data_IF_852814480491
#
_entry.id   IF_852814480491
#
_cell.length_a   1.000
_cell.length_b   1.000
_cell.length_c   1.000
_cell.angle_alpha   90.00
_cell.angle_beta   90.00
_cell.angle_gamma   90.00
#
_symmetry.space_group_name_H-M   'P 1'
#
loop_
_entity.id
_entity.type
_entity.pdbx_description
1 polymer ?
#
# COMPACT_ATOMS: atom_id res chain seq x y z
N UNK A 1 40.32 -39.49 -58.17
CA UNK A 1 39.00 -40.28 -57.14
C UNK A 1 39.08 -40.06 -55.49
N UNK A 2 39.31 -38.97 -54.80
CA UNK A 2 39.75 -38.97 -53.75
C UNK A 2 39.12 -37.75 -53.18
N UNK A 3 38.46 -37.62 -52.46
CA UNK A 3 38.42 -36.56 -51.44
C UNK A 3 38.85 -35.55 -50.11
N UNK A 4 39.10 -34.85 -50.03
CA UNK A 4 39.42 -34.05 -48.96
C UNK A 4 39.25 -32.87 -48.36
N UNK A 5 38.44 -32.22 -48.14
CA UNK A 5 37.66 -32.01 -46.34
C UNK A 5 37.85 -30.66 -46.64
N UNK A 6 36.34 -29.89 -46.86
CA UNK A 6 36.54 -28.63 -46.40
C UNK A 6 36.11 -28.84 -44.99
N UNK A 7 36.82 -27.17 -44.23
CA UNK A 7 36.97 -26.94 -43.21
C UNK A 7 36.03 -25.79 -42.94
N UNK A 8 35.08 -26.55 -41.72
CA UNK A 8 33.69 -25.75 -41.37
C UNK A 8 33.73 -25.47 -40.43
N UNK A 9 34.24 -23.78 -40.46
CA UNK A 9 34.76 -23.05 -39.26
C UNK A 9 32.86 -23.19 -38.63
N UNK A 10 33.10 -23.66 -37.03
CA UNK A 10 32.34 -23.42 -36.10
C UNK A 10 32.04 -22.23 -35.20
N UNK A 11 31.33 -21.17 -35.43
CA UNK A 11 31.08 -20.16 -34.45
C UNK A 11 30.48 -20.75 -32.80
N UNK A 12 31.08 -20.29 -31.87
CA UNK A 12 30.63 -20.45 -30.68
C UNK A 12 29.07 -19.58 -30.53
N UNK A 13 28.03 -20.52 -30.11
CA UNK A 13 27.01 -20.20 -29.82
C UNK A 13 27.09 -19.32 -28.26
N UNK A 14 27.11 -17.81 -28.05
CA UNK A 14 27.01 -17.54 -26.71
C UNK A 14 25.84 -17.74 -25.99
N UNK A 15 26.46 -18.33 -24.60
CA UNK A 15 25.45 -18.98 -23.37
C UNK A 15 24.36 -17.77 -23.20
N UNK A 16 23.21 -17.74 -23.27
CA UNK A 16 22.16 -17.60 -22.89
C UNK A 16 22.16 -16.83 -21.22
N UNK A 17 21.91 -15.35 -20.69
CA UNK A 17 22.28 -15.49 -19.74
C UNK A 17 20.99 -16.00 -18.58
N UNK A 18 20.98 -16.79 -17.94
CA UNK A 18 19.98 -17.73 -17.26
C UNK A 18 19.93 -16.27 -15.97
N UNK A 19 18.67 -15.55 -16.16
CA UNK A 19 18.10 -14.72 -15.36
C UNK A 19 17.96 -15.18 -13.70
N UNK A 20 19.11 -15.78 -12.98
CA UNK A 20 18.58 -15.67 -11.23
C UNK A 20 17.84 -14.38 -11.05
N UNK A 21 16.50 -14.26 -10.58
CA UNK A 21 16.03 -13.52 -9.86
C UNK A 21 16.58 -13.64 -8.37
N UNK A 22 17.19 -11.80 -8.49
CA UNK A 22 18.19 -11.96 -7.30
C UNK A 22 17.06 -11.80 -6.63
N UNK A 23 16.77 -12.45 -5.24
CA UNK A 23 16.97 -12.49 -3.77
C UNK A 23 17.02 -10.73 -3.15
N UNK A 24 15.52 -10.16 -3.47
CA UNK A 24 15.85 -9.01 -2.58
C UNK A 24 16.67 -8.83 -0.67
N UNK A 25 17.62 -8.50 -0.76
CA UNK A 25 18.47 -8.96 0.66
C UNK A 25 17.65 -8.45 1.68
N UNK A 26 18.26 -9.50 2.72
CA UNK A 26 17.73 -9.80 3.58
C UNK A 26 17.34 -8.31 4.51
N UNK A 27 15.77 -8.30 4.75
CA UNK A 27 15.53 -7.20 5.69
C UNK A 27 15.55 -7.32 7.22
N UNK A 28 17.22 -6.67 7.25
CA UNK A 28 17.60 -6.80 8.27
C UNK A 28 16.89 -5.70 9.29
N UNK A 29 16.03 -5.74 10.38
CA UNK A 29 15.30 -4.38 10.87
C UNK A 29 16.45 -3.44 11.54
N UNK A 30 16.85 -2.63 10.53
CA UNK A 30 17.99 -1.52 11.20
C UNK A 30 17.48 -0.96 11.73
N UNK A 31 17.61 -0.79 13.65
CA UNK A 31 16.62 0.06 14.20
C UNK A 31 17.12 2.16 13.60
N UNK A 32 17.69 2.23 12.82
CA UNK A 32 18.41 3.19 12.71
C UNK A 32 17.38 4.36 11.71
N UNK A 33 15.72 4.02 11.49
CA UNK A 33 15.65 5.31 10.45
C UNK A 33 14.35 5.54 11.40
N UNK A 34 14.19 5.27 12.85
CA UNK A 34 13.21 5.30 13.39
C UNK A 34 13.18 7.28 13.89
N UNK A 35 13.96 7.86 13.78
CA UNK A 35 14.29 9.08 14.47
C UNK A 35 14.10 10.20 13.36
N UNK A 36 12.82 10.30 12.69
CA UNK A 36 12.48 11.71 11.89
C UNK A 36 11.28 11.92 12.18
N UNK A 37 11.83 13.09 13.06
CA UNK A 37 10.94 13.86 13.87
C UNK A 37 10.01 15.32 13.11
N UNK A 38 10.47 15.35 11.68
CA UNK A 38 9.77 16.02 10.40
C UNK A 38 9.31 15.36 9.77
N UNK A 39 8.23 15.86 8.89
CA UNK A 39 7.76 15.53 7.86
C UNK A 39 8.63 14.98 6.14
N UNK A 40 8.33 14.57 5.17
CA UNK A 40 9.12 13.85 4.47
C UNK A 40 8.67 14.67 3.08
N UNK A 41 7.92 15.89 3.24
CA UNK A 41 7.54 17.12 2.39
C UNK A 41 7.52 18.68 2.67
N UNK A 42 7.56 19.43 2.21
CA UNK A 42 7.03 20.89 3.06
C UNK A 42 6.13 21.20 3.39
N UNK A 43 5.56 21.77 4.46
CA UNK A 43 4.43 22.34 4.57
C UNK A 43 3.35 22.98 2.96
N UNK A 44 4.69 24.20 1.88
CA UNK A 44 3.98 24.12 1.12
C UNK A 44 3.47 23.17 0.15
N UNK A 45 4.20 22.00 -0.08
CA UNK A 45 3.25 20.92 -0.53
C UNK A 45 2.00 19.84 -0.30
N UNK A 46 1.57 19.84 0.55
CA UNK A 46 0.30 19.68 1.77
C UNK A 46 -1.05 19.65 0.47
N UNK A 47 -1.52 18.75 0.29
CA UNK A 47 -2.56 18.40 -0.08
C UNK A 47 -4.27 18.88 0.44
N UNK A 48 -3.97 19.04 1.88
CA UNK A 48 -4.86 19.34 2.93
C UNK A 48 -4.90 20.20 3.65
N UNK A 49 -5.24 21.47 3.42
CA UNK A 49 -4.97 22.18 4.45
C UNK A 49 -5.85 22.48 5.52
N UNK A 50 -6.52 21.38 5.84
CA UNK A 50 -8.03 21.91 6.96
C UNK A 50 -7.52 21.34 8.60
N UNK A 51 -6.03 21.19 8.44
CA UNK A 51 -5.68 20.71 9.84
C UNK A 51 -4.42 21.84 9.85
N UNK A 52 -4.96 22.10 11.41
CA UNK A 52 -3.69 23.04 12.05
C UNK A 52 -2.93 22.15 13.41
N UNK A 53 -1.37 21.64 13.05
CA UNK A 53 -1.38 21.85 14.93
C UNK A 53 -0.32 23.11 15.29
N UNK A 54 -1.04 23.17 16.57
CA UNK A 54 -0.04 24.24 17.48
C UNK A 54 0.82 23.28 18.88
N UNK A 55 1.84 23.31 18.70
CA UNK A 55 2.87 23.49 19.77
C UNK A 55 2.89 24.34 20.18
N UNK A 56 3.25 24.98 21.93
CA UNK A 56 3.10 25.99 22.54
C UNK A 56 4.11 25.56 23.64
N UNK A 57 5.08 26.69 24.10
CA UNK A 57 5.93 26.45 25.46
C UNK A 57 4.64 26.50 26.57
N UNK A 58 3.44 27.18 26.75
CA UNK A 58 2.32 27.36 27.51
C UNK A 58 1.05 26.62 27.51
N UNK A 59 0.73 26.23 25.95
CA UNK A 59 -0.56 25.35 25.48
C UNK A 59 0.04 23.84 25.20
N UNK A 60 -0.74 22.60 25.73
CA UNK A 60 -0.77 21.41 25.12
C UNK A 60 -1.40 21.53 24.03
N UNK A 61 -0.18 20.74 23.02
CA UNK A 61 -0.05 20.30 21.31
C UNK A 61 -1.24 19.44 21.57
N UNK A 62 -2.05 20.41 20.31
CA UNK A 62 -3.39 20.13 19.88
C UNK A 62 -3.26 20.08 18.16
N UNK A 63 -4.14 19.19 18.09
CA UNK A 63 -4.49 19.29 16.59
C UNK A 63 -5.58 19.63 16.32
N UNK A 64 -5.67 20.78 15.84
CA UNK A 64 -7.12 21.76 15.25
C UNK A 64 -7.87 21.43 13.96
N UNK A 65 -9.00 21.92 13.57
CA UNK A 65 -9.28 21.67 11.87
C UNK A 65 -9.69 23.13 11.79
N UNK A 66 -9.30 23.86 10.78
CA UNK A 66 -9.70 24.86 10.32
C UNK A 66 -10.62 25.44 9.72
N UNK A 67 -11.50 24.29 9.49
CA UNK A 67 -13.04 24.13 8.72
C UNK A 67 -14.03 24.08 10.11
N UNK A 68 -15.25 24.56 10.45
CA UNK A 68 -16.25 24.34 11.03
C UNK A 68 -16.43 23.17 11.68
N UNK A 69 -16.12 21.73 11.06
CA UNK A 69 -16.82 20.98 11.60
C UNK A 69 -15.93 20.23 12.86
N UNK A 70 -14.44 20.66 13.23
CA UNK A 70 -13.80 20.63 13.62
C UNK A 70 -13.65 18.97 14.04
N UNK A 71 -13.14 18.25 12.64
CA UNK A 71 -13.41 16.96 13.06
C UNK A 71 -12.03 16.47 11.83
N UNK A 72 -11.65 15.56 11.76
CA UNK A 72 -10.29 14.56 10.86
C UNK A 72 -11.16 14.81 9.48
N UNK A 73 -10.45 15.25 8.47
CA UNK A 73 -10.75 15.44 6.65
C UNK A 73 -10.82 13.91 5.99
N UNK A 74 -11.94 13.87 5.60
CA UNK A 74 -12.32 12.52 5.17
C UNK A 74 -12.76 11.54 6.14
N UNK A 75 -12.92 11.77 7.30
CA UNK A 75 -13.49 10.95 8.62
C UNK A 75 -14.78 12.06 9.53
N UNK A 76 -15.25 12.49 9.14
CA UNK A 76 -16.50 13.64 10.04
C UNK A 76 -16.82 13.04 11.46
N UNK A 77 -16.93 11.26 11.60
CA UNK A 77 -17.03 11.34 12.70
C UNK A 77 -15.99 11.36 14.16
N UNK A 78 -14.88 11.57 13.82
CA UNK A 78 -14.07 11.27 14.03
C UNK A 78 -13.02 12.64 14.95
N UNK A 79 -13.35 13.26 16.20
CA UNK A 79 -12.59 14.06 16.69
C UNK A 79 -10.95 14.43 16.83
N UNK A 80 -10.63 15.40 16.88
CA UNK A 80 -9.52 15.76 16.54
C UNK A 80 -8.33 15.67 17.86
N UNK A 81 -9.04 15.22 19.05
CA UNK A 81 -8.09 13.91 20.18
C UNK A 81 -6.83 13.23 19.25
N UNK A 82 -5.22 13.25 20.07
CA UNK A 82 -4.49 12.76 19.78
C UNK A 82 -4.83 10.67 19.58
N UNK A 83 -5.72 10.66 20.86
CA UNK A 83 -5.85 8.95 20.70
C UNK A 83 -6.77 8.66 19.52
N UNK A 84 -8.02 9.36 19.72
CA UNK A 84 -9.11 9.31 18.67
C UNK A 84 -8.57 8.71 17.31
N UNK A 85 -7.56 10.15 16.84
CA UNK A 85 -7.06 10.02 15.37
C UNK A 85 -5.89 8.63 15.73
N UNK A 86 -5.11 8.45 16.59
CA UNK A 86 -4.49 7.61 15.88
C UNK A 86 -5.22 6.10 16.23
N UNK A 87 -6.13 5.82 16.84
CA UNK A 87 -6.41 4.51 16.98
C UNK A 87 -7.55 4.41 15.64
N UNK A 88 -8.44 5.47 15.03
CA UNK A 88 -8.94 5.79 13.71
C UNK A 88 -7.54 5.21 12.64
N UNK A 89 -6.68 5.88 12.82
CA UNK A 89 -5.55 5.49 11.93
C UNK A 89 -4.98 4.82 11.32
N UNK A 90 -4.60 4.08 12.64
CA UNK A 90 -4.74 2.56 12.62
C UNK A 90 -6.08 1.79 11.91
N UNK A 91 -6.72 1.57 12.77
CA UNK A 91 -8.02 0.99 11.84
C UNK A 91 -8.09 1.32 10.77
N UNK A 92 -8.26 2.43 9.71
CA UNK A 92 -7.89 2.48 9.07
C UNK A 92 -7.14 2.19 7.94
N UNK A 93 -5.88 2.26 8.16
CA UNK A 93 -4.63 1.89 7.40
C UNK A 93 -3.71 0.77 8.11
N UNK A 94 -3.76 0.25 9.24
CA UNK A 94 -3.24 -1.03 9.90
C UNK A 94 -3.81 -2.43 9.09
N UNK A 95 -2.69 -3.12 9.07
CA UNK A 95 -3.09 -4.92 8.93
C UNK A 95 -2.81 -5.76 8.95
N UNK A 96 -2.94 -5.83 10.56
CA UNK A 96 -2.38 -6.65 11.40
C UNK A 96 -2.61 -7.66 11.18
N UNK A 97 -3.44 -8.74 10.48
CA UNK A 97 -3.63 -10.14 9.83
C UNK A 97 -2.39 -10.41 8.55
N UNK A 98 -2.46 -8.99 7.79
CA UNK A 98 -1.60 -9.25 6.46
C UNK A 98 0.15 -9.15 7.19
N UNK A 99 0.61 -8.09 8.04
CA UNK A 99 1.47 -8.51 9.02
C UNK A 99 2.41 -9.70 9.67
N UNK A 100 0.99 -10.26 9.66
CA UNK A 100 1.61 -11.87 10.15
C UNK A 100 2.72 -12.99 8.97
N UNK A 101 1.96 -12.41 8.06
CA UNK A 101 2.86 -13.10 6.65
C UNK A 101 3.98 -13.36 6.83
N UNK A 102 4.40 -11.65 6.86
CA UNK A 102 5.85 -10.39 6.87
C UNK A 102 6.44 -11.06 5.39
N UNK A 103 7.87 -11.52 5.26
CA UNK A 103 7.73 -11.70 4.42
C UNK A 103 7.48 -13.19 3.56
N UNK A 104 6.62 -13.75 4.36
CA UNK A 104 5.57 -14.87 2.91
C UNK A 104 4.42 -14.34 2.38
N UNK A 105 4.55 -12.98 2.53
CA UNK A 105 3.26 -12.22 1.53
C UNK A 105 4.19 -12.39 -0.06
N UNK A 106 5.33 -12.56 -0.03
CA UNK A 106 6.02 -12.93 -1.49
C UNK A 106 5.46 -14.37 -2.48
N UNK A 107 4.98 -15.09 -1.10
CA UNK A 107 4.68 -16.15 -1.96
C UNK A 107 3.06 -16.24 -2.41
N UNK A 108 2.68 -14.84 -1.94
CA UNK A 108 0.96 -14.74 -2.12
C UNK A 108 1.30 -14.29 -3.42
N UNK A 109 2.06 -14.04 -4.33
CA UNK A 109 2.25 -13.22 -5.54
C UNK A 109 2.64 -11.94 -5.43
N UNK A 110 2.72 -11.51 -4.22
CA UNK A 110 3.61 -10.17 -3.70
C UNK A 110 4.65 -9.47 -4.86
N UNK A 111 4.11 -9.14 -5.87
CA UNK A 111 5.19 -7.68 -6.52
C UNK A 111 5.67 -6.53 -5.66
N UNK A 112 7.19 -6.55 -5.57
CA UNK A 112 7.86 -5.11 -5.30
C UNK A 112 6.99 -3.91 -6.12
N UNK A 113 7.32 -4.23 -7.40
CA UNK A 113 6.56 -3.58 -8.36
C UNK A 113 4.79 -3.01 -8.61
N UNK A 114 4.72 -2.46 -8.56
CA UNK A 114 3.52 -1.77 -8.65
C UNK A 114 3.19 -1.63 -10.14
N UNK A 115 2.09 -1.95 -10.11
CA UNK A 115 1.75 -1.29 -11.80
C UNK A 115 0.74 0.04 -11.41
N UNK A 116 1.14 0.74 -12.44
CA UNK A 116 0.69 2.15 -12.41
C UNK A 116 -1.35 1.46 -13.03
N UNK A 117 -1.93 3.24 -12.38
CA UNK A 117 -3.20 2.95 -12.61
C UNK A 117 -4.10 2.32 -13.98
N UNK A 118 -2.90 3.11 -15.03
CA UNK A 118 -3.58 3.36 -16.42
C UNK A 118 -2.80 1.78 -17.06
N UNK A 119 -1.90 0.95 -16.12
CA UNK A 119 -1.70 -0.46 -16.25
C UNK A 119 -2.52 -1.38 -16.52
N UNK A 120 -3.46 -1.15 -14.87
CA UNK A 120 -4.53 -1.82 -14.88
C UNK A 120 -5.75 -2.21 -15.92
N UNK A 121 -6.13 -1.13 -16.61
CA UNK A 121 -7.32 -1.44 -17.52
C UNK A 121 -6.87 -2.01 -19.03
N UNK A 122 -5.63 -1.90 -19.16
CA UNK A 122 -4.64 -2.56 -20.01
C UNK A 122 -4.31 -4.10 -19.86
N UNK A 123 -4.55 -4.13 -18.69
CA UNK A 123 -4.52 -5.57 -18.70
C UNK A 123 -5.81 -6.80 -18.03
N UNK A 124 -7.25 -6.07 -18.87
CA UNK A 124 -8.50 -6.41 -18.36
C UNK A 124 -8.87 -5.99 -16.96
N UNK A 125 -8.30 -5.11 -16.26
CA UNK A 125 -8.09 -5.21 -14.35
C UNK A 125 -9.42 -3.92 -14.19
N UNK A 126 -10.13 -4.54 -13.49
CA UNK A 126 -11.36 -3.72 -13.22
C UNK A 126 -11.20 -3.23 -11.91
N UNK A 127 -11.14 -1.47 -11.98
CA UNK A 127 -11.02 -1.00 -10.32
C UNK A 127 -11.80 -0.90 -10.15
N UNK A 128 -12.04 -1.34 -8.68
CA UNK A 128 -13.16 -1.13 -7.43
C UNK A 128 -12.61 -0.28 -6.39
N UNK A 129 -13.29 0.57 -5.82
CA UNK A 129 -12.62 1.30 -4.70
C UNK A 129 -13.35 0.41 -3.69
N UNK A 130 -12.75 0.30 -2.48
CA UNK A 130 -12.72 -0.25 -1.43
C UNK A 130 -12.02 0.25 -0.37
N UNK A 131 -12.70 0.52 0.84
CA UNK A 131 -12.17 1.09 2.53
C UNK A 131 -11.59 0.41 3.29
N UNK A 132 -11.39 -0.71 3.01
CA UNK A 132 -11.32 -2.05 3.74
C UNK A 132 -9.22 -2.04 2.96
N UNK A 133 -8.65 -1.15 3.99
CA UNK A 133 -6.68 -2.00 3.63
C UNK A 133 -5.91 -2.96 3.04
N UNK A 134 -6.90 -4.16 3.95
CA UNK A 134 -6.76 -5.42 3.79
C UNK A 134 -6.73 -5.85 2.48
N UNK A 135 -8.01 -5.05 1.53
CA UNK A 135 -7.83 -5.42 0.33
C UNK A 135 -7.43 -4.20 -0.88
N UNK A 136 -6.22 -3.30 -0.36
CA UNK A 136 -6.16 -2.55 -0.78
C UNK A 136 -5.09 -3.67 -1.76
N UNK A 137 -4.91 -3.08 -3.16
CA UNK A 137 -4.13 -3.64 -4.36
C UNK A 137 -4.20 -5.87 -4.36
N UNK A 138 -5.18 -5.43 -3.95
CA UNK A 138 -5.77 -7.44 -3.92
C UNK A 138 -6.23 -7.41 -5.32
N UNK A 139 -5.80 -8.46 -6.19
CA UNK A 139 -6.29 -8.96 -7.66
C UNK A 139 -7.23 -9.98 -6.67
N UNK A 140 -8.49 -10.21 -7.53
CA UNK A 140 -9.57 -10.84 -7.44
C UNK A 140 -9.27 -11.86 -9.03
N UNK A 141 -9.87 -13.24 -8.47
CA UNK A 141 -9.98 -14.40 -10.06
C UNK A 141 -10.45 -13.78 -10.75
N UNK A 142 -11.08 -12.59 -11.04
CA UNK A 142 -12.66 -11.95 -11.98
C UNK A 142 -11.94 -10.36 -12.49
N UNK A 143 -10.45 -10.73 -12.31
CA UNK A 143 -9.56 -9.49 -12.58
C UNK A 143 -10.21 -8.08 -12.26
N UNK A 144 -10.66 -8.16 -10.85
CA UNK A 144 -11.23 -7.42 -10.07
C UNK A 144 -9.36 -6.93 -9.29
N UNK A 145 -9.09 -5.67 -9.29
CA UNK A 145 -8.61 -4.84 -8.27
C UNK A 145 -8.66 -3.91 -7.28
N UNK A 146 -8.70 -4.16 -6.10
CA UNK A 146 -9.08 -3.08 -5.14
C UNK A 146 -8.32 -2.15 -4.71
N UNK A 147 -8.26 -1.29 -4.74
CA UNK A 147 -8.30 0.29 -4.57
C UNK A 147 -8.40 0.87 -3.50
N UNK A 148 -8.51 1.08 -2.23
CA UNK A 148 -8.39 1.98 -1.36
C UNK A 148 -7.95 3.63 -1.76
N UNK A 149 -8.97 4.46 -1.65
CA UNK A 149 -8.80 5.72 -1.68
C UNK A 149 -7.83 6.36 -0.54
N UNK A 150 -6.89 7.54 -1.22
CA UNK A 150 -5.88 7.95 -0.75
C UNK A 150 -6.71 9.10 0.75
N UNK A 151 -6.51 8.93 1.83
CA UNK A 151 -7.18 9.41 2.88
C UNK A 151 -6.67 11.21 3.11
N UNK A 152 -7.47 12.12 3.36
CA UNK A 152 -7.29 13.07 3.37
C UNK A 152 -6.48 14.03 4.55
N UNK A 153 -6.57 13.07 5.33
CA UNK A 153 -5.50 14.01 6.35
C UNK A 153 -4.16 13.38 6.16
N UNK A 154 -3.61 12.10 5.23
CA UNK A 154 -2.77 11.65 5.05
C UNK A 154 -1.74 12.97 4.15
N UNK A 155 -2.53 13.73 3.63
CA UNK A 155 -2.20 14.66 2.87
C UNK A 155 -1.81 16.32 3.71
N UNK A 156 -2.59 16.31 4.64
CA UNK A 156 -2.03 17.31 5.99
C UNK A 156 -0.75 17.23 6.27
N UNK A 157 0.40 18.33 6.07
CA UNK A 157 0.96 18.48 6.97
C UNK A 157 1.52 18.28 8.74
N UNK A 158 -0.23 19.11 9.21
CA UNK A 158 -0.09 19.35 10.13
C UNK A 158 -0.31 17.80 11.45
N UNK A 159 -0.96 16.76 10.30
CA UNK A 159 -1.34 15.70 10.56
C UNK A 159 0.30 14.69 10.90
N UNK A 160 1.26 14.94 10.13
CA UNK A 160 2.52 14.44 10.13
C UNK A 160 2.88 15.28 11.09
N UNK A 161 3.12 16.33 11.60
CA UNK A 161 3.77 16.98 12.56
C UNK A 161 3.14 16.41 13.94
N UNK A 162 1.85 16.28 14.30
CA UNK A 162 1.40 15.70 14.96
C UNK A 162 1.63 14.26 15.51
N UNK A 163 1.80 12.95 14.39
CA UNK A 163 2.34 12.11 14.56
C UNK A 163 3.72 12.51 14.95
N UNK A 164 4.32 13.25 14.74
CA UNK A 164 5.93 12.88 14.49
C UNK A 164 6.57 13.18 15.91
N UNK A 165 5.30 14.38 16.35
CA UNK A 165 6.09 15.41 17.58
C UNK A 165 6.16 14.29 19.07
N UNK A 166 7.59 13.67 19.07
CA UNK A 166 7.88 13.02 20.42
C UNK A 166 7.33 14.12 22.10
N UNK A 167 6.92 14.90 21.73
CA UNK A 167 6.34 15.28 22.85
C UNK A 167 5.09 15.24 23.19
N UNK A 168 4.28 15.10 22.36
CA UNK A 168 2.97 14.51 22.42
C UNK A 168 2.99 13.14 23.76
N UNK A 169 2.59 13.16 24.40
CA UNK A 169 2.22 12.06 25.59
C UNK A 169 1.29 11.42 25.07
N UNK A 170 0.25 11.65 24.27
CA UNK A 170 -0.81 10.84 24.33
C UNK A 170 -0.76 9.52 23.16
N UNK A 171 0.32 9.82 22.75
CA UNK A 171 0.72 9.16 21.52
C UNK A 171 1.83 7.83 22.30
N UNK A 172 1.71 6.54 22.10
CA UNK A 172 2.88 5.65 22.56
C UNK A 172 3.57 5.26 21.52
N UNK A 173 5.09 5.14 22.23
CA UNK A 173 6.06 5.12 20.64
C UNK A 173 5.69 3.80 20.23
N UNK A 174 5.00 2.95 20.36
CA UNK A 174 4.84 1.89 19.17
C UNK A 174 3.87 2.12 18.50
N UNK A 175 2.38 2.91 18.72
CA UNK A 175 1.67 3.09 18.16
C UNK A 175 1.89 4.30 16.97
N UNK A 176 2.89 5.00 17.45
CA UNK A 176 3.57 6.12 16.49
C UNK A 176 4.08 5.40 15.70
N UNK A 177 4.79 4.49 15.93
CA UNK A 177 5.95 3.62 14.91
C UNK A 177 4.92 3.27 13.95
N UNK A 178 3.92 2.57 14.62
CA UNK A 178 2.92 1.82 13.87
C UNK A 178 2.01 2.32 12.65
N UNK A 179 1.55 3.69 13.04
CA UNK A 179 0.79 4.65 12.71
C UNK A 179 2.02 5.23 11.29
N UNK A 180 3.05 5.58 11.51
CA UNK A 180 3.74 6.27 10.77
C UNK A 180 4.39 4.96 9.53
N UNK A 181 5.20 4.20 9.84
CA UNK A 181 5.15 3.06 8.96
C UNK A 181 4.20 2.43 8.37
N UNK A 182 2.99 2.56 8.64
CA UNK A 182 1.82 2.37 7.73
C UNK A 182 1.41 3.52 6.79
N UNK A 183 1.29 4.67 7.41
CA UNK A 183 1.14 5.31 6.56
C UNK A 183 2.14 5.84 5.48
N UNK A 184 3.24 6.01 5.75
CA UNK A 184 4.86 5.83 5.08
C UNK A 184 3.99 4.97 3.80
N UNK A 185 4.22 3.72 4.34
CA UNK A 185 3.99 2.45 2.87
C UNK A 185 2.74 3.22 2.39
N UNK A 186 1.76 3.42 2.78
CA UNK A 186 0.37 3.39 1.98
C UNK A 186 0.90 4.54 0.94
N UNK A 187 1.17 5.78 0.95
CA UNK A 187 1.59 7.06 0.62
C UNK A 187 2.54 6.57 -0.29
N UNK A 188 3.71 5.40 0.02
CA UNK A 188 4.68 5.12 -1.36
C UNK A 188 3.75 4.14 -2.43
N UNK A 189 2.86 3.36 -1.99
CA UNK A 189 2.09 2.89 -2.70
C UNK A 189 1.34 3.85 -3.92
N UNK A 190 1.11 4.78 -3.12
CA UNK A 190 0.16 5.57 -4.50
C UNK A 190 1.76 6.68 -5.57
N UNK A 191 2.31 6.58 -4.64
CA UNK A 191 3.29 7.86 -5.38
C UNK A 191 3.82 6.24 -6.93
N UNK A 192 3.69 4.88 -6.43
CA UNK A 192 3.86 3.99 -7.61
C UNK A 192 2.49 3.86 -8.98
N UNK A 193 1.62 4.22 -8.26
CA UNK A 193 0.27 3.92 -8.64
C UNK A 193 0.61 4.81 -9.81
N UNK A 194 0.09 6.45 -9.57
CA UNK A 194 0.03 7.72 -10.20
C UNK A 194 1.44 8.13 -10.51
N UNK A 195 1.86 7.81 -11.82
CA UNK A 195 3.44 8.52 -12.36
C UNK A 195 2.91 9.16 -13.36
N UNK A 196 1.95 9.04 -14.24
CA UNK A 196 1.65 9.62 -15.72
C UNK A 196 0.35 10.32 -14.98
N UNK A 197 -0.16 11.44 -15.84
CA UNK A 197 -1.16 12.04 -16.03
C UNK A 197 -2.10 11.07 -16.41
N UNK A 198 -2.09 10.39 -17.14
CA UNK A 198 -3.52 9.16 -17.07
C UNK A 198 -3.83 8.12 -16.34
N UNK A 199 -2.78 8.00 -15.30
CA UNK A 199 -2.77 7.73 -14.19
C UNK A 199 -3.82 8.23 -13.16
N UNK A 200 -3.66 10.16 -12.79
CA UNK A 200 -3.90 10.71 -12.66
C UNK A 200 -5.19 11.27 -12.23
N UNK A 201 -5.69 11.08 -14.22
CA UNK A 201 -7.04 11.05 -15.12
C UNK A 201 -8.16 10.01 -14.36
N UNK A 202 -7.61 8.63 -14.48
CA UNK A 202 -8.08 7.36 -13.59
C UNK A 202 -8.71 7.16 -12.35
N UNK A 203 -7.16 8.03 -11.75
CA UNK A 203 -7.42 8.14 -9.98
C UNK A 203 -8.89 9.28 -9.61
N UNK A 204 -8.86 9.91 -10.25
CA UNK A 204 -9.82 11.21 -10.12
C UNK A 204 -11.23 10.61 -10.83
N UNK A 205 -11.55 10.37 -11.72
CA UNK A 205 -12.25 9.37 -12.02
C UNK A 205 -13.11 8.06 -11.43
N UNK A 206 -12.02 7.36 -10.41
CA UNK A 206 -12.76 6.95 -9.73
C UNK A 206 -12.69 6.94 -8.21
N UNK A 207 -12.34 8.63 -7.99
CA UNK A 207 -12.67 8.60 -6.34
C UNK A 207 -11.54 8.18 -5.71
N UNK A 208 -10.57 8.02 -6.06
CA UNK A 208 -9.33 7.30 -5.44
C UNK A 208 -8.12 8.37 -4.97
N UNK A 209 -8.35 9.68 -4.75
CA UNK A 209 -7.89 10.92 -4.30
C UNK A 209 -8.99 11.90 -3.64
N UNK A 210 -8.08 12.58 -2.72
CA UNK A 210 -9.19 12.82 -2.08
C UNK A 210 -9.91 14.46 -2.36
N UNK A 211 -11.03 14.36 -2.12
CA UNK A 211 -11.80 16.16 -2.37
C UNK A 211 -11.43 17.16 -2.38
N UNK A 212 -10.19 17.48 -2.37
CA UNK A 212 -9.40 18.70 -2.31
C UNK A 212 -9.72 19.75 -3.62
N UNK A 213 -10.39 20.64 -3.18
CA UNK A 213 -10.72 21.67 -4.46
C UNK A 213 -9.30 22.25 -5.11
N UNK A 214 -9.07 22.12 -6.52
CA UNK A 214 -7.63 22.41 -6.94
C UNK A 214 -6.62 21.58 -7.04
N UNK A 215 -7.02 20.04 -6.30
CA UNK A 215 -6.05 18.87 -6.60
C UNK A 215 -5.26 18.73 -8.35
N UNK A 216 -4.39 19.10 -8.73
CA UNK A 216 -3.53 18.94 -10.26
C UNK A 216 -2.65 18.18 -10.20
N UNK A 217 -2.23 17.46 -11.07
CA UNK A 217 -1.08 16.46 -11.31
C UNK A 217 -0.48 16.57 -10.75
N UNK A 218 0.42 18.09 -10.69
CA UNK A 218 1.89 18.55 -10.30
C UNK A 218 2.31 18.72 -9.00
N UNK A 219 1.29 19.25 -8.06
CA UNK A 219 1.31 19.26 -6.93
C UNK A 219 1.14 17.63 -6.17
N UNK A 220 -0.09 16.72 -6.81
CA UNK A 220 0.42 15.34 -6.31
C UNK A 220 1.32 14.77 -6.79
N UNK A 221 2.08 14.95 -7.73
CA UNK A 221 3.48 13.90 -7.73
C UNK A 221 4.33 15.17 -6.95
N UNK A 222 4.62 16.03 -6.46
CA UNK A 222 5.59 17.22 -5.64
C UNK A 222 5.47 16.15 -4.52
N UNK A 223 4.09 16.66 -3.76
CA UNK A 223 3.45 15.70 -2.48
C UNK A 223 4.45 13.93 -2.21
N UNK A 224 3.85 13.48 -3.52
CA UNK A 224 4.10 12.07 -3.60
C UNK A 224 5.79 11.94 -3.69
N UNK A 225 6.69 12.83 -4.29
CA UNK A 225 7.94 12.34 -4.60
C UNK A 225 8.57 11.93 -3.63
N UNK A 226 8.71 12.57 -2.07
CA UNK A 226 8.96 12.54 -0.66
C UNK A 226 9.14 10.87 -0.17
N UNK A 227 7.96 10.16 -0.59
CA UNK A 227 7.70 8.87 -0.39
C UNK A 227 8.15 8.07 -1.01
N UNK A 228 8.21 8.15 -2.49
CA UNK A 228 8.88 7.59 -3.53
C UNK A 228 10.29 6.61 -3.10
N UNK A 229 10.94 7.56 -2.74
CA UNK A 229 12.44 7.48 -2.14
C UNK A 229 12.60 6.65 -1.04
N UNK A 230 11.75 6.03 -0.44
CA UNK A 230 11.53 4.96 0.82
C UNK A 230 11.91 3.97 0.60
N UNK A 231 12.91 3.27 1.81
CA UNK A 231 13.29 1.94 1.52
C UNK A 231 11.73 0.93 2.31
N UNK A 232 12.41 -0.41 1.66
CA UNK A 232 11.29 -1.23 2.32
C UNK A 232 11.34 -1.26 3.75
N UNK A 233 12.29 -1.17 4.74
CA UNK A 233 12.70 -1.26 6.21
C UNK A 233 12.00 0.12 6.91
N UNK A 234 11.46 1.38 5.79
CA UNK A 234 10.44 2.26 6.56
C UNK A 234 9.23 1.87 6.87
N UNK A 235 8.65 0.77 6.35
CA UNK A 235 7.29 0.74 5.82
C UNK A 235 6.56 -0.56 6.67
N UNK A 236 5.45 -0.84 7.13
CA UNK A 236 5.18 -1.87 7.28
C UNK A 236 4.81 -2.96 6.56
N UNK A 237 5.55 -4.16 6.86
CA UNK A 237 5.39 -5.50 5.90
C UNK A 237 4.63 -5.58 4.93
N UNK A 238 2.81 -5.26 5.57
CA UNK A 238 2.22 -5.45 4.26
C UNK A 238 2.84 -4.62 2.97
N UNK A 239 3.18 -3.05 3.41
CA UNK A 239 2.99 -2.13 2.58
C UNK A 239 4.70 -2.44 1.74
N UNK A 240 5.63 -2.84 2.26
CA UNK A 240 6.74 -3.02 1.12
C UNK A 240 6.29 -3.81 0.37
N UNK A 241 4.77 -4.45 -0.01
CA UNK A 241 4.14 -5.18 -0.97
C UNK A 241 3.51 -4.30 -1.66
N UNK A 242 3.40 -4.75 -3.07
CA UNK A 242 2.07 -3.94 -4.42
C UNK A 242 1.61 -4.90 -4.00
N UNK A 243 0.96 -5.51 -5.48
CA UNK A 243 -0.28 -6.17 -5.94
C UNK A 243 -0.23 -7.98 -5.50
N UNK A 244 -1.43 -8.39 -4.68
CA UNK A 244 -1.66 -9.24 -3.90
C UNK A 244 -2.50 -10.30 -4.92
N UNK A 245 -2.19 -11.41 -4.93
CA UNK A 245 -3.26 -12.45 -5.35
C UNK A 245 -4.44 -13.17 -4.58
N UNK A 246 -5.48 -12.62 -4.74
CA UNK A 246 -6.78 -13.27 -3.34
C UNK A 246 -6.31 -14.92 -3.72
N UNK A 247 -6.58 -14.77 -4.81
CA UNK A 247 -6.56 -16.97 -4.80
C UNK A 247 -5.37 -17.68 -3.65
N UNK A 248 -3.41 -17.13 -4.38
CA UNK A 248 -2.75 -17.18 -3.15
C UNK A 248 -2.76 -16.96 -1.73
N UNK A 249 -3.54 -15.55 -1.55
CA UNK A 249 -3.54 -15.55 -0.09
C UNK A 249 -4.30 -16.15 0.52
N UNK A 250 -5.65 -16.56 0.29
CA UNK A 250 -6.51 -16.90 0.85
C UNK A 250 -5.97 -18.88 1.12
N UNK A 251 -5.14 -18.95 0.18
CA UNK A 251 -4.41 -20.61 0.49
C UNK A 251 -3.62 -20.70 1.38
N UNK A 252 -2.89 -19.79 1.35
CA UNK A 252 -1.82 -18.72 2.17
C UNK A 252 -2.28 -18.71 4.08
N UNK A 253 -3.35 -18.16 3.83
CA UNK A 253 -4.04 -18.15 5.13
C UNK A 253 -4.85 -19.09 5.46
N UNK A 254 -5.19 -20.19 4.25
CA UNK A 254 -5.58 -21.51 5.43
C UNK A 254 -4.92 -22.77 5.90
N UNK A 255 -3.20 -22.13 5.41
CA UNK A 255 -1.82 -23.22 5.58
C UNK A 255 -1.52 -22.48 7.28
N UNK A 256 -1.39 -21.34 7.43
CA UNK A 256 -0.51 -20.72 7.88
C UNK A 256 -1.42 -19.71 9.29
N UNK A 257 -2.37 -19.69 8.68
CA UNK A 257 -3.49 -19.03 9.70
C UNK A 257 -4.62 -20.13 10.12
N UNK A 258 -5.02 -20.79 9.53
CA UNK A 258 -5.46 -22.25 9.64
C UNK A 258 -7.48 -21.12 9.27
N UNK A 259 -7.21 -20.04 8.45
CA UNK A 259 -8.02 -19.58 8.21
C UNK A 259 -8.15 -19.54 6.53
N UNK A 260 -9.19 -20.79 5.86
CA UNK A 260 -9.37 -20.57 4.63
C UNK A 260 -10.02 -19.27 4.07
N UNK A 261 -10.46 -18.38 4.47
CA UNK A 261 -10.78 -16.91 3.80
C UNK A 261 -10.05 -15.79 4.73
N UNK A 262 -9.16 -15.31 4.56
CA UNK A 262 -8.65 -14.19 4.68
C UNK A 262 -9.84 -12.75 4.33
N UNK A 263 -10.13 -12.66 3.57
CA UNK A 263 -11.65 -11.95 2.86
C UNK A 263 -12.52 -12.14 2.35
N UNK A 264 -13.86 -12.79 2.78
CA UNK A 264 -14.73 -13.68 2.13
C UNK A 264 -15.69 -12.19 1.65
N UNK A 265 -14.96 -12.49 -0.05
CA UNK A 265 -16.00 -11.46 -1.06
C UNK A 265 -16.59 -12.63 -1.88
N UNK A 266 -17.99 -12.72 -1.23
CA UNK A 266 -18.82 -13.56 -2.10
C UNK A 266 -18.61 -12.74 -3.48
N UNK A 267 -18.10 -13.26 -4.64
CA UNK A 267 -18.60 -12.84 -5.62
C UNK A 267 -20.06 -13.62 -6.08
N UNK A 268 -20.56 -12.39 -5.86
CA UNK A 268 -21.90 -12.71 -6.70
C UNK A 268 -21.83 -12.78 -8.52
N UNK A 269 -21.23 -14.23 -8.49
CA UNK A 269 -21.86 -14.79 -10.05
C UNK A 269 -23.01 -14.73 -10.12
N UNK A 270 -23.10 -13.68 -11.05
CA UNK A 270 -24.58 -14.00 -12.03
C UNK A 270 -24.36 -14.86 -13.42
N UNK A 271 -24.69 -16.18 -12.47
CA UNK A 271 -24.78 -17.17 -13.79
C UNK A 271 -25.32 -18.11 -12.76
N UNK A 272 -26.30 -18.37 -12.90
CA UNK A 272 -27.35 -19.73 -12.85
C UNK A 272 -26.55 -20.67 -13.33
N UNK A 273 -26.48 -21.67 -11.85
CA UNK A 273 -26.27 -23.06 -11.63
C UNK A 273 -26.33 -23.30 -10.20
N UNK A 274 -26.64 -24.51 -9.82
CA UNK A 274 -26.74 -25.21 -8.46
C UNK A 274 -25.72 -26.46 -8.48
N UNK A 275 -24.57 -26.28 -8.02
CA UNK A 275 -24.08 -27.52 -8.03
C UNK A 275 -23.03 -27.26 -6.56
N UNK A 276 -23.23 -28.08 -5.82
CA UNK A 276 -22.51 -28.06 -3.91
C UNK A 276 -21.08 -28.77 -4.69
N UNK A 277 -20.16 -28.05 -4.07
CA UNK A 277 -19.03 -28.44 -3.99
C UNK A 277 -18.51 -28.75 -2.41
N UNK A 278 -18.89 -30.05 -2.34
CA UNK A 278 -18.15 -30.73 -1.00
C UNK A 278 -16.86 -31.93 -1.74
N UNK A 279 -15.72 -30.60 -1.42
CA UNK A 279 -14.51 -31.05 -1.79
C UNK A 279 -13.39 -31.59 -0.53
N UNK A 280 -13.22 -32.40 0.45
CA UNK A 280 -12.72 -32.79 1.00
C UNK A 280 -11.52 -33.33 -0.19
N UNK A 281 -10.37 -32.53 0.37
CA UNK A 281 -9.18 -33.11 -0.55
C UNK A 281 -8.13 -33.79 0.57
N UNK A 282 -8.39 -35.35 0.50
CA UNK A 282 -7.40 -35.84 0.93
C UNK A 282 -5.96 -35.83 0.53
N UNK A 283 -4.99 -35.52 1.43
CA UNK A 283 -3.11 -34.93 0.96
C UNK A 283 -2.93 -36.79 1.35
N UNK A 284 -2.74 -37.19 0.08
CA UNK A 284 -1.57 -38.91 0.11
C UNK A 284 -0.57 -38.07 -0.21
N UNK A 285 0.30 -38.13 0.64
CA UNK A 285 2.38 -37.71 0.50
C UNK A 285 2.91 -39.19 -0.54
N UNK A 286 3.46 -38.67 -1.16
CA UNK A 286 4.77 -39.66 -1.45
C UNK A 286 5.72 -38.72 -1.91
#
# INVERSE_FOLDING_TARGET
MRKSVDDKQSTPVSPTPTYVASFPGTCIISTDQSSRNFPLFDHLQQLCEELEYTHGADEPACLRSLTKTHRLPDAPCIPLDSRSVIAYSLQDLDTPGLNKFDRRLWNCGANPNIKTLSHQPTFERRIVVTEDSSLHLVLSENRIIYVKPLPAYLCSYAFWEHLLDPENPDISPEERNRVTTTSLGFVRIYASLITHHADYAIAIRNGLLPPCDNLTFEPLITFTSGFAALPSTATSPRWCYGELLLGALNFHSGLFLHRYHFNRFESTSSASSPLRCSCSLVLVLF
#
